data_IF_670423259773
#
_entry.id   IF_670423259773
#
_cell.length_a   1.000
_cell.length_b   1.000
_cell.length_c   1.000
_cell.angle_alpha   90.00
_cell.angle_beta   90.00
_cell.angle_gamma   90.00
#
_symmetry.space_group_name_H-M   'P 1'
#
loop_
_entity.id
_entity.type
_entity.pdbx_description
1 polymer ?
#
# COMPACT_ATOMS: atom_id res chain seq x y z
N UNK A 1 -70.43 26.13 -26.83
CA UNK A 1 -69.40 26.34 -26.98
C UNK A 1 -68.28 27.00 -25.72
N UNK A 2 -68.68 27.03 -24.82
CA UNK A 2 -68.12 26.54 -23.38
C UNK A 2 -66.95 25.81 -22.86
N UNK A 3 -67.84 24.35 -23.16
CA UNK A 3 -66.85 23.44 -22.88
C UNK A 3 -65.54 22.51 -23.44
N UNK A 4 -65.95 22.86 -24.68
CA UNK A 4 -64.32 22.18 -25.37
C UNK A 4 -63.17 23.15 -24.70
N UNK A 5 -63.11 24.27 -24.63
CA UNK A 5 -62.05 24.93 -24.28
C UNK A 5 -61.37 24.67 -22.99
N UNK A 6 -62.65 24.35 -21.81
CA UNK A 6 -62.27 24.00 -20.30
C UNK A 6 -61.44 22.62 -20.16
N UNK A 7 -62.01 21.44 -21.73
CA UNK A 7 -61.56 20.53 -21.78
C UNK A 7 -60.06 20.14 -22.10
N UNK A 8 -59.80 21.39 -22.98
CA UNK A 8 -58.41 21.56 -23.68
C UNK A 8 -57.19 21.85 -22.53
N UNK A 9 -58.14 22.69 -21.62
CA UNK A 9 -56.73 23.10 -20.41
C UNK A 9 -56.52 22.32 -19.74
N UNK A 10 -57.44 21.76 -19.16
CA UNK A 10 -57.89 20.32 -17.92
C UNK A 10 -56.90 19.23 -18.80
N UNK A 11 -56.95 18.99 -20.06
CA UNK A 11 -56.04 17.88 -20.12
C UNK A 11 -54.69 18.37 -20.40
N UNK A 12 -54.40 19.74 -20.86
CA UNK A 12 -53.15 20.19 -20.39
C UNK A 12 -52.22 19.95 -19.16
N UNK A 13 -53.26 20.75 -18.05
CA UNK A 13 -52.87 20.44 -16.38
C UNK A 13 -52.95 18.99 -16.37
N UNK A 14 -53.41 18.50 -16.57
CA UNK A 14 -53.37 16.58 -16.72
C UNK A 14 -51.96 16.37 -17.59
N UNK A 15 -51.56 16.44 -18.34
CA UNK A 15 -50.21 16.42 -18.96
C UNK A 15 -49.08 16.66 -18.84
N UNK A 16 -48.87 18.00 -18.05
CA UNK A 16 -48.06 18.47 -17.15
C UNK A 16 -48.47 17.69 -15.88
N UNK A 17 -49.04 17.39 -15.41
CA UNK A 17 -48.99 16.94 -13.99
C UNK A 17 -48.28 15.40 -13.98
N UNK A 18 -48.46 14.66 -15.25
CA UNK A 18 -47.90 13.26 -15.63
C UNK A 18 -46.86 13.66 -15.98
N UNK A 19 -46.15 14.21 -16.97
CA UNK A 19 -44.73 15.00 -16.99
C UNK A 19 -43.73 15.02 -15.25
N UNK A 20 -44.47 15.88 -15.30
CA UNK A 20 -43.94 16.41 -13.50
C UNK A 20 -43.67 14.89 -12.88
N UNK A 21 -44.87 14.48 -12.64
CA UNK A 21 -44.71 13.15 -11.83
C UNK A 21 -43.37 12.28 -12.40
N UNK A 22 -43.46 11.92 -13.58
CA UNK A 22 -42.42 11.03 -14.42
C UNK A 22 -41.35 11.32 -14.47
N UNK A 23 -41.00 12.88 -14.35
CA UNK A 23 -39.25 13.54 -14.19
C UNK A 23 -39.35 13.31 -12.63
N UNK A 24 -39.90 13.55 -11.70
CA UNK A 24 -39.69 13.08 -10.29
C UNK A 24 -39.37 11.82 -9.92
N UNK A 25 -40.07 11.01 -10.57
CA UNK A 25 -39.86 9.30 -10.61
C UNK A 25 -38.64 8.78 -11.02
N UNK A 26 -38.41 9.58 -12.22
CA UNK A 26 -37.00 9.23 -13.06
C UNK A 26 -35.83 9.85 -11.84
N UNK A 27 -35.79 11.48 -11.46
CA UNK A 27 -35.12 11.90 -10.12
C UNK A 27 -34.74 11.12 -9.58
N UNK A 28 -36.23 10.77 -8.64
CA UNK A 28 -35.88 9.52 -7.29
C UNK A 28 -34.89 8.62 -7.43
N UNK A 29 -35.15 7.67 -8.84
CA UNK A 29 -34.40 6.94 -9.21
C UNK A 29 -33.02 7.06 -9.29
N UNK A 30 -32.87 7.58 -10.21
CA UNK A 30 -31.74 8.14 -10.48
C UNK A 30 -30.46 8.45 -9.06
N UNK A 31 -31.18 9.29 -7.90
CA UNK A 31 -30.41 9.97 -7.04
C UNK A 31 -30.35 8.78 -5.80
N UNK A 32 -31.35 7.87 -5.92
CA UNK A 32 -31.47 6.67 -4.68
C UNK A 32 -30.62 5.92 -5.50
N UNK A 33 -29.92 5.35 -6.46
CA UNK A 33 -29.31 4.78 -7.21
C UNK A 33 -28.07 5.17 -6.71
N UNK A 34 -27.25 6.68 -7.16
CA UNK A 34 -26.31 7.31 -6.64
C UNK A 34 -25.87 7.02 -5.45
N UNK A 35 -27.19 7.60 -4.54
CA UNK A 35 -26.75 7.18 -2.78
C UNK A 35 -26.54 5.71 -2.35
N UNK A 36 -27.40 4.65 -2.50
CA UNK A 36 -27.00 3.46 -2.63
C UNK A 36 -25.40 2.97 -2.77
N UNK A 37 -24.89 3.84 -4.01
CA UNK A 37 -23.41 3.58 -4.52
C UNK A 37 -22.65 4.55 -3.93
N UNK A 38 -22.84 5.27 -3.32
CA UNK A 38 -21.81 6.09 -2.38
C UNK A 38 -21.95 5.43 -1.27
N UNK A 39 -22.81 4.94 -0.74
CA UNK A 39 -22.90 4.29 0.74
C UNK A 39 -21.91 2.79 0.69
N UNK A 40 -22.18 2.50 -0.20
CA UNK A 40 -21.41 1.23 -0.81
C UNK A 40 -19.89 1.24 -0.42
N UNK A 41 -19.32 2.80 -1.47
CA UNK A 41 -18.01 2.89 -1.27
C UNK A 41 -17.66 2.71 -0.02
N UNK A 42 -18.44 3.67 0.71
CA UNK A 42 -17.85 4.30 2.05
C UNK A 42 -18.07 3.14 3.11
N UNK A 43 -18.87 2.42 2.82
CA UNK A 43 -18.70 0.86 3.86
C UNK A 43 -17.75 -0.11 3.39
N UNK A 44 -16.97 0.10 2.15
CA UNK A 44 -15.94 -0.84 1.68
C UNK A 44 -14.71 0.16 2.23
N UNK A 45 -14.89 1.02 2.16
CA UNK A 45 -13.67 2.02 2.78
C UNK A 45 -13.52 1.55 4.41
N UNK A 46 -14.36 1.81 4.59
CA UNK A 46 -13.96 1.40 7.01
C UNK A 46 -13.93 0.18 6.74
N UNK A 47 -14.46 -0.89 6.21
CA UNK A 47 -14.34 -2.38 6.14
C UNK A 47 -13.04 -2.67 5.45
N UNK A 48 -12.72 -1.80 4.80
CA UNK A 48 -11.11 -2.46 4.44
C UNK A 48 -10.16 -2.09 5.04
N UNK A 49 -10.49 -0.51 5.41
CA UNK A 49 -9.47 -0.28 6.59
C UNK A 49 -9.36 -1.21 8.06
N UNK A 50 -10.29 -1.44 8.36
CA UNK A 50 -10.60 -2.72 9.24
C UNK A 50 -9.56 -3.67 9.31
N UNK A 51 -9.93 -4.29 8.02
CA UNK A 51 -9.15 -5.76 7.38
C UNK A 51 -8.42 -5.45 7.57
N UNK A 52 -7.30 -4.28 6.88
CA UNK A 52 -5.99 -4.23 6.33
C UNK A 52 -5.31 -3.86 7.86
N UNK A 53 -5.90 -3.41 8.76
CA UNK A 53 -5.16 -3.47 10.45
C UNK A 53 -5.11 -4.92 11.04
N UNK A 54 -5.89 -5.50 11.18
CA UNK A 54 -6.02 -6.51 11.23
C UNK A 54 -4.94 -7.76 11.06
N UNK A 55 -5.28 -7.96 9.52
CA UNK A 55 -4.22 -8.62 9.01
C UNK A 55 -2.45 -8.08 8.80
N UNK A 56 -2.44 -6.64 9.23
CA UNK A 56 -1.60 -6.54 9.32
C UNK A 56 -0.44 -7.04 10.64
N UNK A 57 -1.37 -7.03 11.59
CA UNK A 57 -1.32 -7.52 13.01
C UNK A 57 -0.75 -8.62 13.10
N UNK A 58 -1.49 -9.55 11.93
CA UNK A 58 -1.76 -10.71 12.07
C UNK A 58 -0.29 -11.41 11.48
N UNK A 59 -0.46 -10.80 10.32
CA UNK A 59 0.87 -11.41 9.33
C UNK A 59 2.65 -10.81 10.17
N UNK A 60 2.77 -9.46 10.82
CA UNK A 60 3.60 -9.02 11.18
C UNK A 60 3.92 -9.37 12.27
N UNK A 61 3.11 -9.21 13.36
CA UNK A 61 2.78 -9.54 14.47
C UNK A 61 3.25 -11.03 15.12
N UNK A 62 3.77 -11.56 15.78
CA UNK A 62 4.18 -13.37 15.84
C UNK A 62 5.42 -13.58 17.14
N UNK A 63 4.95 -14.79 17.77
CA UNK A 63 5.81 -15.33 18.80
C UNK A 63 5.89 -16.69 18.60
N UNK A 64 6.30 -17.27 19.62
CA UNK A 64 7.01 -18.83 19.75
C UNK A 64 5.63 -19.72 19.83
N UNK A 65 4.37 -19.10 20.59
CA UNK A 65 3.25 -19.76 20.43
C UNK A 65 2.50 -19.60 19.61
N UNK A 66 2.13 -18.37 18.95
CA UNK A 66 1.35 -18.27 17.69
C UNK A 66 1.72 -18.25 16.34
N UNK A 67 2.87 -18.08 16.06
CA UNK A 67 3.63 -17.83 14.99
C UNK A 67 2.69 -18.82 13.99
N UNK A 68 2.50 -20.20 14.23
CA UNK A 68 1.62 -21.39 13.47
C UNK A 68 0.77 -20.91 12.75
N UNK A 69 -0.52 -20.17 13.75
CA UNK A 69 -1.90 -19.81 13.63
C UNK A 69 -1.99 -18.32 12.93
N UNK A 70 -0.97 -17.63 13.09
CA UNK A 70 -0.76 -16.44 12.63
C UNK A 70 -0.31 -16.59 10.78
N UNK A 71 0.35 -17.95 10.76
CA UNK A 71 0.66 -18.29 9.43
C UNK A 71 -0.36 -18.77 8.58
N UNK A 72 -0.81 -19.47 9.35
CA UNK A 72 -2.03 -20.23 8.59
C UNK A 72 -3.44 -19.66 8.58
N UNK A 73 -3.78 -17.85 9.12
CA UNK A 73 -4.69 -16.84 9.54
C UNK A 73 -3.95 -15.54 7.92
N UNK A 74 -2.99 -15.57 7.88
CA UNK A 74 -2.39 -15.16 6.59
C UNK A 74 -2.72 -15.13 5.24
N UNK A 75 -2.24 -16.99 5.10
CA UNK A 75 -2.62 -17.67 3.88
C UNK A 75 -3.84 -17.79 3.54
N UNK A 76 -4.94 -17.42 4.86
CA UNK A 76 -6.80 -17.43 4.40
C UNK A 76 -6.95 -16.23 3.70
N UNK A 77 -6.31 -15.37 4.08
CA UNK A 77 -6.62 -14.07 3.60
C UNK A 77 -5.80 -13.21 2.48
N UNK A 78 -5.01 -14.24 2.05
CA UNK A 78 -3.97 -13.78 0.85
C UNK A 78 -5.15 -14.40 -0.68
N UNK A 79 -4.55 -13.72 -2.04
CA UNK A 79 -5.08 -14.54 -2.93
C UNK A 79 -4.27 -13.57 -4.07
N UNK A 80 -4.28 -14.13 -5.16
CA UNK A 80 -3.87 -13.61 -6.25
C UNK A 80 -2.49 -14.14 -6.21
N UNK A 81 -1.11 -12.94 -6.69
CA UNK A 81 0.07 -13.39 -6.80
C UNK A 81 0.77 -13.17 -5.06
N UNK A 82 0.07 -12.33 -4.19
CA UNK A 82 0.66 -12.13 -2.75
C UNK A 82 0.78 -14.03 -1.74
N UNK A 83 -0.56 -14.69 -2.33
CA UNK A 83 -0.38 -15.91 -1.82
C UNK A 83 0.62 -16.73 -1.74
N UNK A 84 1.40 -16.88 -3.17
CA UNK A 84 2.25 -18.26 -3.70
C UNK A 84 3.67 -17.40 -2.89
N UNK A 85 3.58 -15.82 -3.25
CA UNK A 85 5.00 -15.19 -2.76
C UNK A 85 5.11 -15.06 -1.25
N UNK A 86 3.84 -15.00 -0.09
CA UNK A 86 4.17 -15.46 1.08
C UNK A 86 4.49 -16.59 1.61
N UNK A 87 3.70 -17.96 0.52
CA UNK A 87 4.10 -19.24 1.02
C UNK A 87 5.27 -19.48 1.01
N UNK A 88 6.48 -18.72 -0.08
CA UNK A 88 7.60 -19.16 -0.39
C UNK A 88 8.50 -18.50 0.35
N UNK A 89 7.86 -17.41 0.88
CA UNK A 89 8.91 -16.28 2.00
C UNK A 89 8.81 -17.37 3.01
N UNK A 90 7.41 -18.24 3.70
CA UNK A 90 7.74 -18.82 4.89
C UNK A 90 8.31 -20.00 4.55
N UNK A 91 7.82 -21.01 3.76
CA UNK A 91 8.64 -22.00 3.30
C UNK A 91 9.94 -22.04 3.33
N UNK A 92 10.79 -21.28 2.41
CA UNK A 92 11.95 -21.01 2.16
C UNK A 92 13.13 -20.73 3.33
N UNK A 93 12.17 -19.26 4.39
CA UNK A 93 12.89 -19.34 5.69
C UNK A 93 12.84 -19.95 6.66
N UNK A 94 11.76 -21.53 6.69
CA UNK A 94 11.55 -22.11 7.46
C UNK A 94 11.46 -21.44 8.67
N UNK A 95 9.96 -20.46 8.67
CA UNK A 95 9.90 -19.21 9.31
C UNK A 95 9.39 -20.04 10.75
N UNK A 96 8.55 -20.76 10.96
CA UNK A 96 7.50 -21.47 12.21
C UNK A 96 8.81 -22.14 12.98
N UNK A 97 10.04 -23.18 12.41
CA UNK A 97 10.94 -23.27 13.16
C UNK A 97 11.79 -22.48 14.11
N UNK A 98 12.09 -21.62 12.71
CA UNK A 98 13.13 -20.24 13.15
C UNK A 98 12.56 -19.63 13.86
N UNK A 99 11.31 -19.33 14.65
CA UNK A 99 10.91 -18.59 15.33
C UNK A 99 10.76 -19.22 16.59
N UNK A 100 10.42 -20.05 16.41
CA UNK A 100 10.69 -21.12 17.60
C UNK A 100 11.87 -21.60 18.13
N UNK A 101 12.91 -22.44 17.42
CA UNK A 101 14.05 -22.22 18.05
C UNK A 101 14.98 -21.08 18.36
N UNK A 102 15.10 -20.09 17.75
CA UNK A 102 15.68 -18.38 18.43
C UNK A 102 14.58 -17.45 19.56
N UNK A 103 13.53 -17.81 19.71
CA UNK A 103 12.73 -17.11 21.22
C UNK A 103 12.40 -15.66 20.05
N UNK A 104 12.22 -16.01 18.60
CA UNK A 104 11.71 -14.59 17.97
C UNK A 104 10.34 -14.42 18.58
N UNK A 105 10.17 -13.05 19.06
CA UNK A 105 8.69 -12.14 19.29
C UNK A 105 9.28 -11.17 18.31
N UNK A 106 8.31 -10.84 17.34
CA UNK A 106 8.01 -9.85 16.26
C UNK A 106 6.71 -8.59 17.18
N UNK A 107 6.83 -7.74 17.45
CA UNK A 107 5.85 -6.98 18.13
C UNK A 107 5.55 -5.86 16.67
N UNK A 108 4.19 -5.41 16.91
CA UNK A 108 3.71 -4.72 15.86
C UNK A 108 2.67 -3.28 16.31
N UNK A 109 3.27 -1.87 16.36
CA UNK A 109 2.38 -1.39 16.70
C UNK A 109 1.65 -0.38 15.32
N UNK A 110 0.64 -0.39 14.70
CA UNK A 110 0.12 0.25 14.06
C UNK A 110 0.10 1.59 14.68
N UNK A 111 0.87 2.51 13.88
CA UNK A 111 0.52 4.05 14.15
C UNK A 111 -0.67 4.61 13.58
N UNK A 112 -0.81 4.36 12.50
CA UNK A 112 -2.06 4.84 11.44
C UNK A 112 -2.63 4.14 10.12
N UNK A 113 -3.62 3.71 9.46
CA UNK A 113 -3.16 3.52 8.29
C UNK A 113 -4.56 4.73 7.67
N UNK A 114 -4.86 4.30 6.39
CA UNK A 114 -5.86 5.07 5.53
C UNK A 114 -5.45 4.36 4.11
N UNK A 115 -7.11 4.52 3.59
CA UNK A 115 -7.77 4.18 2.48
C UNK A 115 -7.14 4.84 1.26
N UNK A 116 -6.36 4.68 0.52
CA UNK A 116 -5.73 5.73 -1.00
C UNK A 116 -6.42 5.33 -2.01
N UNK A 117 -7.07 4.61 -2.20
CA UNK A 117 -7.94 3.94 -3.57
C UNK A 117 -8.67 3.01 -2.87
N UNK A 118 -10.35 3.25 -3.23
CA UNK A 118 -11.07 2.60 -2.66
C UNK A 118 -12.19 2.69 -4.09
N UNK A 119 -12.80 1.43 -4.39
CA UNK A 119 -14.16 0.96 -4.93
C UNK A 119 -15.41 -0.09 -4.19
N UNK A 120 -16.54 -0.53 -4.19
CA UNK A 120 -16.88 -1.06 -3.74
C UNK A 120 -16.22 -2.31 -3.40
N UNK A 121 -15.81 -2.55 -4.35
CA UNK A 121 -15.39 -4.16 -4.16
C UNK A 121 -13.52 -4.10 -4.18
N UNK A 122 -12.74 -3.02 -4.27
CA UNK A 122 -11.65 -3.15 -4.15
C UNK A 122 -11.01 -1.97 -3.23
N UNK A 123 -9.64 -1.79 -2.80
CA UNK A 123 -9.11 -0.99 -1.72
C UNK A 123 -7.48 -1.05 -1.70
N UNK A 124 -6.83 0.08 -1.77
CA UNK A 124 -5.69 0.00 -1.25
C UNK A 124 -5.90 1.16 -0.39
N UNK A 125 -4.77 -0.30 0.93
CA UNK A 125 -4.81 0.69 2.03
C UNK A 125 -3.32 0.98 2.39
N UNK A 126 -3.02 1.96 2.98
CA UNK A 126 -1.41 2.58 2.88
C UNK A 126 -1.35 2.30 4.90
N UNK A 127 -0.72 1.50 5.46
CA UNK A 127 0.13 1.29 6.72
C UNK A 127 0.93 1.87 7.30
N UNK A 128 1.30 2.19 8.54
CA UNK A 128 1.99 2.89 8.90
C UNK A 128 2.26 1.96 10.32
N UNK A 129 3.45 1.69 10.07
CA UNK A 129 3.66 0.50 11.58
C UNK A 129 4.79 0.79 12.02
N UNK A 130 5.15 0.39 13.23
CA UNK A 130 6.58 0.16 14.30
C UNK A 130 6.43 -1.17 14.57
N UNK A 131 7.35 -1.66 14.14
CA UNK A 131 7.77 -3.08 14.48
C UNK A 131 9.00 -3.43 15.32
N UNK A 132 8.84 -3.88 16.06
CA UNK A 132 9.97 -4.31 17.27
C UNK A 132 10.49 -5.71 17.20
N UNK A 133 11.54 -6.41 16.93
CA UNK A 133 11.92 -7.40 16.70
C UNK A 133 12.73 -8.07 17.51
N UNK A 134 12.62 -9.26 18.61
CA UNK A 134 13.66 -9.33 20.07
C UNK A 134 13.76 -11.11 19.52
N UNK A 135 14.85 -11.20 19.94
CA UNK A 135 15.65 -12.87 19.87
C UNK A 135 16.49 -13.43 21.17
N UNK A 136 16.00 -14.55 21.63
CA UNK A 136 16.14 -15.04 22.97
C UNK A 136 16.18 -14.16 24.34
N UNK A 137 15.16 -13.13 24.23
CA UNK A 137 15.32 -12.52 25.49
C UNK A 137 16.43 -11.16 25.66
N UNK A 138 17.29 -11.05 24.05
CA UNK A 138 18.23 -10.05 24.07
C UNK A 138 17.64 -8.75 23.16
N UNK A 139 17.81 -7.40 23.96
CA UNK A 139 17.29 -6.37 23.58
C UNK A 139 18.13 -6.12 22.46
N UNK A 140 17.79 -6.89 21.10
CA UNK A 140 18.22 -6.25 19.61
C UNK A 140 16.93 -5.84 19.12
N UNK A 141 16.00 -4.65 19.67
CA UNK A 141 15.29 -3.71 20.36
C UNK A 141 15.57 -2.69 18.43
N UNK A 142 15.37 -3.88 17.45
CA UNK A 142 15.44 -2.59 16.12
C UNK A 142 13.62 -2.79 15.58
N UNK A 143 13.81 -0.79 15.78
CA UNK A 143 12.32 -0.71 15.49
C UNK A 143 12.58 0.18 14.20
N UNK A 144 11.68 -0.43 13.27
CA UNK A 144 11.99 -0.60 11.91
C UNK A 144 10.60 0.43 11.37
N UNK A 145 10.45 1.61 10.93
CA UNK A 145 9.10 2.08 10.85
C UNK A 145 9.04 1.65 9.10
N UNK A 146 8.03 1.05 9.44
CA UNK A 146 7.27 0.30 7.91
C UNK A 146 6.31 1.03 7.07
N UNK A 147 6.26 1.15 6.05
CA UNK A 147 4.86 1.65 5.41
C UNK A 147 5.37 0.99 4.43
N UNK A 148 3.54 -0.04 4.34
CA UNK A 148 3.51 -1.11 3.52
C UNK A 148 1.82 -0.30 2.68
N UNK A 149 1.66 -0.78 1.70
CA UNK A 149 0.63 -1.07 0.99
C UNK A 149 -0.40 -2.42 1.17
N UNK A 150 -1.31 -2.54 0.88
CA UNK A 150 -2.07 -3.92 0.90
C UNK A 150 -3.13 -3.22 -0.85
N UNK A 151 -2.91 -3.72 -1.46
CA UNK A 151 -4.21 -4.25 -2.70
C UNK A 151 -4.74 -5.02 -2.25
N UNK A 152 -6.06 -4.76 -1.91
CA UNK A 152 -7.17 -5.66 -1.20
C UNK A 152 -8.48 -5.56 -2.74
N UNK A 153 -9.11 -6.64 -2.80
CA UNK A 153 -10.04 -7.41 -3.08
C UNK A 153 -11.36 -7.80 -2.29
N UNK A 154 -12.28 -7.69 -2.37
CA UNK A 154 -13.47 -8.16 -1.49
C UNK A 154 -13.97 -9.29 -2.60
N UNK A 155 -14.29 -10.61 -1.85
CA UNK A 155 -14.83 -11.63 -2.37
C UNK A 155 -15.52 -12.68 -1.49
N UNK A 156 -16.64 -12.30 -1.57
CA UNK A 156 -17.84 -13.98 -0.75
C UNK A 156 -17.65 -12.82 0.57
N UNK A 157 -17.87 -11.25 0.53
CA UNK A 157 -18.24 -11.08 1.91
C UNK A 157 -17.12 -10.88 2.72
N UNK A 158 -15.42 -10.88 2.48
CA UNK A 158 -14.02 -10.86 2.99
C UNK A 158 -13.26 -10.19 1.91
N UNK A 159 -12.47 -8.95 2.13
CA UNK A 159 -11.30 -8.96 1.79
C UNK A 159 -10.46 -9.36 2.16
N UNK A 160 -9.41 -9.79 0.94
CA UNK A 160 -8.34 -10.69 -0.01
C UNK A 160 -7.43 -9.82 0.23
N UNK A 161 -6.35 -9.93 0.19
CA UNK A 161 -4.86 -9.11 0.12
C UNK A 161 -4.33 -9.33 -1.42
N UNK A 162 -4.54 -9.15 -2.72
CA UNK A 162 -4.01 -9.47 -3.70
C UNK A 162 -2.49 -8.66 -3.76
N UNK A 163 -1.96 -8.19 -3.63
CA UNK A 163 -0.99 -7.37 -3.39
C UNK A 163 -0.15 -7.15 -2.07
N UNK A 164 0.64 -6.50 -1.70
CA UNK A 164 1.94 -6.40 -0.72
C UNK A 164 3.40 -5.51 -0.99
N UNK A 165 3.05 -4.50 -1.12
CA UNK A 165 4.19 -3.40 -1.41
C UNK A 165 5.10 -2.59 -0.07
N UNK A 166 5.62 -3.18 0.05
CA UNK A 166 6.57 -2.34 1.32
C UNK A 166 7.07 -1.04 0.87
N UNK A 167 6.98 -0.04 1.28
CA UNK A 167 7.80 1.50 1.27
C UNK A 167 9.12 1.51 2.03
N UNK A 168 10.18 0.97 1.16
CA UNK A 168 11.46 1.37 1.94
C UNK A 168 12.00 2.32 1.36
N UNK A 169 13.22 3.25 1.61
CA UNK A 169 13.72 4.44 1.24
C UNK A 169 14.39 3.86 -0.19
N UNK A 170 14.97 2.64 -0.46
CA UNK A 170 15.76 2.34 -1.21
C UNK A 170 14.52 1.61 -2.37
N UNK A 171 13.43 1.40 -2.16
CA UNK A 171 11.95 1.02 -2.96
C UNK A 171 11.62 2.18 -3.59
N UNK A 172 11.37 3.27 -2.85
CA UNK A 172 11.22 4.78 -2.84
C UNK A 172 12.22 5.61 -4.38
N UNK A 173 13.38 5.39 -4.38
CA UNK A 173 14.41 5.58 -5.22
C UNK A 173 14.39 4.97 -6.04
N UNK A 174 14.42 3.49 -6.14
CA UNK A 174 13.93 2.87 -7.75
C UNK A 174 12.72 3.01 -8.17
N UNK A 175 11.70 3.75 -7.53
CA UNK A 175 10.20 3.77 -8.49
C UNK A 175 10.63 5.69 -8.66
N UNK A 176 11.57 6.92 -8.24
CA UNK A 176 11.65 8.13 -8.50
C UNK A 176 12.29 7.68 -9.71
N UNK A 177 13.35 6.80 -9.67
CA UNK A 177 14.12 6.85 -11.14
C UNK A 177 14.01 5.80 -12.46
N UNK A 178 12.65 5.02 -11.83
CA UNK A 178 11.56 4.53 -12.86
C UNK A 178 10.66 6.04 -13.71
N UNK A 179 10.43 6.63 -12.93
CA UNK A 179 9.52 7.78 -13.59
C UNK A 179 10.50 9.23 -13.81
N UNK A 180 11.92 9.14 -13.45
CA UNK A 180 12.71 10.45 -13.80
C UNK A 180 13.07 10.16 -15.41
N UNK A 181 12.93 8.87 -15.80
CA UNK A 181 13.54 8.55 -16.90
C UNK A 181 12.47 9.18 -18.52
N UNK A 182 13.01 10.52 -18.93
CA UNK A 182 12.77 11.37 -19.81
C UNK A 182 12.13 10.53 -20.66
N UNK A 183 10.49 11.14 -21.39
CA UNK A 183 9.76 11.04 -22.15
C UNK A 183 10.41 10.64 -23.40
N UNK A 184 9.91 10.00 -24.16
CA UNK A 184 10.85 9.97 -25.82
C UNK A 184 10.75 10.92 -25.81
N UNK A 185 11.81 12.43 -26.42
CA UNK A 185 11.79 13.55 -27.10
C UNK A 185 11.72 14.90 -25.75
N UNK A 186 11.99 13.69 -24.95
CA UNK A 186 12.02 15.35 -24.23
C UNK A 186 13.58 16.38 -24.39
N UNK A 187 13.12 17.63 -24.49
CA UNK A 187 14.64 18.32 -24.59
C UNK A 187 15.04 18.57 -23.32
N UNK A 188 16.80 18.40 -23.37
CA UNK A 188 17.28 18.85 -22.48
C UNK A 188 17.07 20.29 -21.80
N UNK A 189 17.19 20.14 -20.57
CA UNK A 189 17.28 21.55 -19.78
C UNK A 189 18.37 22.03 -19.96
N UNK A 190 18.39 23.62 -20.33
CA UNK A 190 19.37 24.36 -20.26
C UNK A 190 20.52 24.54 -18.98
N UNK A 191 21.71 23.73 -19.63
CA UNK A 191 23.00 23.60 -18.03
C UNK A 191 22.83 24.49 -17.24
N UNK A 192 22.68 24.47 -16.39
CA UNK A 192 22.52 25.17 -15.06
C UNK A 192 24.13 25.64 -15.05
N UNK A 193 24.45 27.16 -15.43
CA UNK A 193 25.67 27.80 -15.61
C UNK A 193 26.68 27.32 -13.69
N UNK A 194 27.60 26.43 -13.86
CA UNK A 194 28.26 25.70 -12.85
C UNK A 194 28.46 26.76 -11.64
N UNK A 195 28.33 26.08 -10.56
CA UNK A 195 29.31 26.74 -9.58
C UNK A 195 30.48 26.63 -9.69
N UNK A 196 31.12 27.61 -8.94
CA UNK A 196 32.38 28.37 -9.10
C UNK A 196 33.63 26.72 -8.93
N UNK A 197 34.37 26.70 -9.42
CA UNK A 197 35.32 25.37 -8.78
C UNK A 197 35.92 25.55 -7.45
N UNK A 198 35.63 24.56 -6.72
CA UNK A 198 36.26 24.38 -5.76
C UNK A 198 37.87 23.50 -5.73
N UNK A 199 38.80 24.44 -5.51
CA UNK A 199 40.44 24.06 -5.66
C UNK A 199 40.82 22.71 -5.51
N UNK A 200 40.82 21.64 -6.34
CA UNK A 200 41.32 20.63 -6.00
C UNK A 200 42.71 21.04 -5.32
N UNK A 201 43.27 20.16 -4.21
CA UNK A 201 44.41 19.37 -3.80
C UNK A 201 45.21 18.35 -4.10
N UNK A 202 45.91 18.87 -4.96
CA UNK A 202 47.17 18.20 -6.01
C UNK A 202 47.57 16.90 -5.49
N UNK A 203 47.61 15.98 -5.95
CA UNK A 203 48.39 14.71 -5.91
C UNK A 203 49.47 14.72 -6.12
N UNK A 204 50.53 13.66 -5.54
CA UNK A 204 51.71 13.60 -5.86
C UNK A 204 52.20 12.58 -5.72
N UNK A 205 53.17 11.82 -6.72
CA UNK A 205 52.98 10.58 -7.04
C UNK A 205 53.47 9.18 -6.42
N UNK A 206 53.24 8.21 -6.99
CA UNK A 206 54.09 7.14 -6.56
C UNK A 206 54.92 6.30 -7.69
N UNK A 207 56.15 5.71 -6.31
CA UNK A 207 57.21 4.58 -7.10
C UNK A 207 58.71 4.51 -7.68
N UNK A 208 59.24 3.74 -7.46
CA UNK A 208 59.16 2.55 -7.24
C UNK A 208 60.13 2.03 -6.23
N UNK A 209 60.12 0.28 -5.94
CA UNK A 209 61.01 -1.01 -5.28
C UNK A 209 62.68 -0.60 -5.48
N UNK A 210 62.82 -1.22 -4.67
CA UNK A 210 63.82 -2.52 -4.31
C UNK A 210 64.65 -2.85 -3.16
N UNK A 211 64.59 -4.05 -2.84
CA UNK A 211 65.80 -5.09 -2.48
C UNK A 211 66.47 -4.88 -1.56
N UNK A 212 67.20 -5.65 -0.61
CA UNK A 212 66.93 -6.85 0.28
C UNK A 212 68.22 -6.12 1.50
N UNK A 213 69.25 -7.54 2.57
CA UNK A 213 68.22 -7.43 3.72
C UNK A 213 69.64 -7.14 4.40
N UNK A 214 69.60 -6.76 5.74
CA UNK A 214 70.69 -7.32 6.65
C UNK A 214 71.16 -6.59 7.76
N UNK A 215 71.05 -6.82 9.03
CA UNK A 215 72.25 -6.94 10.31
C UNK A 215 72.64 -6.41 11.17
N UNK A 216 72.08 -6.98 12.29
CA UNK A 216 73.19 -6.24 13.31
C UNK A 216 73.19 -5.19 14.50
N UNK A 217 72.49 -5.33 15.41
CA UNK A 217 72.71 -5.20 16.96
C UNK A 217 73.29 -3.90 17.14
N UNK A 218 73.62 -3.37 18.80
CA UNK A 218 74.14 -3.99 20.30
C UNK A 218 72.43 -3.76 20.91
#
# INVERSE_FOLDING_TARGET
>A
MGDVMALSGRRLVVVVLVVVAFASACAAGFLGYRYVEARGIEDARDSSLAAAREYATTMFGYNPSNVEEHVAQSKQVLTGDAKPTYEDLVTKNNLVAEVRKQQVVSDVTIQDAGVVTNTEDTSTVLIFMNQSVTRGGKDLVRVDPSRLTFAMVQRDGRWLIEGIDVITDDSFRSRVEQTESAPPGAVPLPAQPSASPVPSASSEPSAPASSTPGDSGP
#
